data_IF_727772830525
#
_entry.id   IF_727772830525
#
_cell.length_a   1.000
_cell.length_b   1.000
_cell.length_c   1.000
_cell.angle_alpha   90.00
_cell.angle_beta   90.00
_cell.angle_gamma   90.00
#
_symmetry.space_group_name_H-M   'P 1'
#
loop_
_entity.id
_entity.type
_entity.pdbx_description
1 polymer ?
2 polymer ?
3 non-polymer ?
4 non-polymer ?
5 non-polymer ?
6 non-polymer ?
7 water ?
#
# COMPACT_ATOMS: atom_id res chain seq x y z
N UNK A 1 -21.32 9.46 -4.92
CA UNK A 1 -20.41 8.72 -4.05
C UNK A 1 -18.99 9.29 -4.12
N UNK A 2 -18.19 8.77 -3.20
CA UNK A 2 -16.84 9.27 -2.98
C UNK A 2 -15.97 9.12 -4.24
N UNK A 3 -16.14 8.09 -5.07
CA UNK A 3 -15.34 8.00 -6.30
C UNK A 3 -15.65 9.11 -7.33
N UNK A 4 -16.93 9.28 -7.66
CA UNK A 4 -17.36 10.41 -8.44
C UNK A 4 -16.84 11.74 -7.92
N UNK A 5 -16.92 11.91 -6.62
CA UNK A 5 -16.57 13.21 -6.08
C UNK A 5 -15.06 13.37 -5.96
N UNK A 6 -14.34 12.30 -5.71
CA UNK A 6 -12.96 12.52 -5.30
C UNK A 6 -11.93 11.85 -6.27
N UNK A 7 -12.41 11.11 -7.22
CA UNK A 7 -11.50 10.60 -8.26
C UNK A 7 -11.51 11.43 -9.54
N UNK A 8 -12.56 12.23 -9.73
CA UNK A 8 -12.69 13.11 -10.87
C UNK A 8 -12.09 14.46 -10.52
N UNK A 9 -12.12 14.85 -9.23
CA UNK A 9 -11.37 15.98 -8.68
C UNK A 9 -10.79 15.59 -7.34
N UNK A 10 -9.84 16.39 -6.91
CA UNK A 10 -9.08 16.14 -5.71
C UNK A 10 -9.88 16.70 -4.53
N UNK A 11 -9.98 15.89 -3.47
CA UNK A 11 -10.79 16.24 -2.31
C UNK A 11 -9.89 16.73 -1.18
N UNK A 12 -10.25 17.84 -0.53
CA UNK A 12 -9.58 18.18 0.69
C UNK A 12 -9.78 17.10 1.74
N UNK A 13 -9.01 17.21 2.82
CA UNK A 13 -9.23 16.35 3.97
C UNK A 13 -10.58 16.67 4.60
N UNK A 14 -11.03 17.92 4.46
CA UNK A 14 -12.32 18.32 4.99
C UNK A 14 -13.44 17.60 4.22
N UNK A 15 -13.35 17.60 2.90
CA UNK A 15 -14.30 16.95 2.05
C UNK A 15 -14.27 15.43 2.32
N UNK A 16 -13.07 14.87 2.60
CA UNK A 16 -13.01 13.42 2.82
C UNK A 16 -13.78 13.06 4.09
N UNK A 17 -13.81 13.99 5.07
CA UNK A 17 -14.44 13.74 6.37
C UNK A 17 -15.94 13.46 6.21
N UNK A 18 -16.51 13.87 5.10
CA UNK A 18 -17.90 13.49 4.78
C UNK A 18 -18.12 11.98 4.75
N UNK A 19 -17.07 11.21 4.46
CA UNK A 19 -17.27 9.79 4.43
C UNK A 19 -16.80 9.13 5.71
N UNK A 20 -16.59 9.91 6.78
CA UNK A 20 -16.28 9.28 8.05
C UNK A 20 -17.61 8.84 8.70
N UNK A 21 -17.56 7.74 9.46
CA UNK A 21 -18.67 7.34 10.30
C UNK A 21 -18.93 8.42 11.39
N UNK B 1 -13.11 0.56 -14.35
CA UNK B 1 -11.79 0.37 -14.98
C UNK B 1 -10.68 0.53 -13.93
N UNK B 2 -9.45 0.49 -14.46
CA UNK B 2 -8.35 0.24 -13.57
C UNK B 2 -8.06 1.50 -12.78
N UNK B 3 -8.28 2.63 -13.44
CA UNK B 3 -7.82 3.92 -12.92
C UNK B 3 -8.62 4.22 -11.66
N UNK B 4 -9.93 3.89 -11.76
CA UNK B 4 -10.78 3.99 -10.62
C UNK B 4 -10.37 3.08 -9.45
N UNK B 5 -9.89 1.87 -9.77
CA UNK B 5 -9.47 0.91 -8.75
C UNK B 5 -8.27 1.47 -8.01
N UNK B 6 -7.45 2.12 -8.80
CA UNK B 6 -6.23 2.71 -8.28
C UNK B 6 -6.54 3.90 -7.34
N UNK B 7 -7.34 4.81 -7.88
CA UNK B 7 -7.87 5.94 -7.10
C UNK B 7 -8.46 5.49 -5.74
N UNK B 8 -9.26 4.46 -5.81
CA UNK B 8 -9.95 3.94 -4.63
C UNK B 8 -9.04 3.46 -3.57
N UNK B 9 -8.00 2.83 -4.02
CA UNK B 9 -7.02 2.37 -3.06
C UNK B 9 -6.48 3.54 -2.22
N UNK B 10 -6.10 4.61 -2.92
CA UNK B 10 -5.57 5.75 -2.19
C UNK B 10 -6.69 6.43 -1.36
N UNK B 11 -7.96 6.47 -1.84
CA UNK B 11 -8.99 7.12 -1.02
C UNK B 11 -9.14 6.36 0.29
N UNK B 12 -9.10 4.99 0.27
CA UNK B 12 -9.32 4.33 1.54
C UNK B 12 -8.20 4.58 2.46
N UNK B 13 -6.97 4.75 1.93
CA UNK B 13 -5.88 4.97 2.87
C UNK B 13 -6.08 6.36 3.47
N UNK B 14 -6.55 7.31 2.64
CA UNK B 14 -6.77 8.67 3.16
C UNK B 14 -7.94 8.78 4.13
N UNK B 15 -9.01 8.00 3.86
CA UNK B 15 -10.11 7.97 4.84
C UNK B 15 -9.67 7.33 6.14
N UNK B 16 -8.77 6.30 6.05
CA UNK B 16 -8.33 5.69 7.27
C UNK B 16 -7.66 6.72 8.16
N UNK B 17 -6.91 7.63 7.54
CA UNK B 17 -6.09 8.53 8.35
C UNK B 17 -6.96 9.66 8.86
N UNK B 18 -7.74 10.22 7.93
CA UNK B 18 -8.61 11.37 8.22
C UNK B 18 -9.57 11.00 9.35
N UNK B 19 -10.25 9.88 9.22
CA UNK B 19 -11.41 9.60 10.05
C UNK B 19 -11.05 9.04 11.39
N UNK B 20 -9.87 8.41 11.51
CA UNK B 20 -9.32 8.05 12.80
C UNK B 20 -10.27 7.09 13.52
N UNK B 21 -10.56 7.39 14.78
CA UNK B 21 -11.35 6.46 15.56
C UNK B 21 -12.78 6.32 15.04
N UNK B 22 -13.32 7.32 14.34
CA UNK B 22 -14.68 7.22 13.82
C UNK B 22 -14.78 6.08 12.81
N UNK B 23 -13.64 5.68 12.21
CA UNK B 23 -13.71 4.79 11.07
C UNK B 23 -14.52 5.44 9.95
N UNK B 24 -14.77 4.67 8.89
CA UNK B 24 -15.30 5.21 7.65
C UNK B 24 -16.09 4.17 6.96
N UNK B 25 -16.74 4.63 5.86
CA UNK B 25 -17.39 3.69 4.97
C UNK B 25 -16.82 3.94 3.62
N UNK B 26 -16.60 2.84 2.93
CA UNK B 26 -16.20 2.94 1.54
C UNK B 26 -17.20 2.14 0.71
N UNK B 27 -17.88 2.85 -0.16
CA UNK B 27 -18.82 2.32 -1.12
C UNK B 27 -18.41 2.74 -2.54
N UNK B 28 -17.80 1.89 -3.38
CA UNK B 28 -17.46 2.30 -4.73
C UNK B 28 -18.69 2.55 -5.58
N UNK B 29 -18.47 3.01 -6.83
CA UNK B 29 -19.56 3.27 -7.77
C UNK B 29 -19.88 2.01 -8.58
N UNK C 1 15.50 -17.05 3.73
CA UNK C 1 15.15 -16.18 2.59
C UNK C 1 15.05 -14.71 3.00
N UNK C 2 14.18 -14.00 2.27
CA UNK C 2 14.09 -12.55 2.37
C UNK C 2 13.38 -12.14 3.66
N UNK C 3 12.39 -12.89 4.09
CA UNK C 3 11.68 -12.57 5.30
C UNK C 3 12.64 -12.70 6.49
N UNK C 4 13.34 -13.85 6.59
CA UNK C 4 14.35 -14.03 7.63
C UNK C 4 15.36 -12.88 7.61
N UNK C 5 15.97 -12.64 6.46
CA UNK C 5 17.01 -11.63 6.34
C UNK C 5 16.53 -10.23 6.68
N UNK C 6 15.44 -9.79 6.04
CA UNK C 6 15.14 -8.37 6.00
C UNK C 6 13.98 -7.92 6.94
N UNK C 7 13.28 -8.86 7.54
CA UNK C 7 12.32 -8.53 8.59
C UNK C 7 12.89 -8.68 10.00
N UNK C 8 14.06 -9.31 10.12
CA UNK C 8 14.80 -9.32 11.39
C UNK C 8 15.80 -8.17 11.43
N UNK C 9 16.15 -7.66 10.26
CA UNK C 9 17.08 -6.56 10.13
C UNK C 9 16.81 -5.74 8.87
N UNK C 10 17.09 -4.46 8.89
CA UNK C 10 16.80 -3.65 7.73
C UNK C 10 17.72 -4.13 6.64
N UNK C 11 17.23 -4.14 5.42
CA UNK C 11 18.07 -4.36 4.27
C UNK C 11 18.07 -3.08 3.46
N UNK C 12 19.21 -2.68 2.90
CA UNK C 12 19.34 -1.55 1.99
C UNK C 12 18.73 -1.97 0.68
N UNK C 13 18.71 -1.03 -0.27
CA UNK C 13 18.27 -1.27 -1.62
C UNK C 13 19.27 -2.21 -2.32
N UNK C 14 20.53 -2.25 -1.87
CA UNK C 14 21.52 -3.16 -2.50
C UNK C 14 21.32 -4.59 -2.02
N UNK C 15 20.97 -4.75 -0.76
CA UNK C 15 20.73 -6.07 -0.23
C UNK C 15 19.45 -6.62 -0.85
N UNK C 16 18.48 -5.74 -1.07
CA UNK C 16 17.23 -6.20 -1.66
C UNK C 16 17.44 -6.67 -3.09
N UNK C 17 18.38 -6.03 -3.78
CA UNK C 17 18.58 -6.28 -5.20
C UNK C 17 19.09 -7.71 -5.51
N UNK C 18 19.57 -8.41 -4.50
CA UNK C 18 19.85 -9.84 -4.60
C UNK C 18 18.66 -10.71 -4.90
N UNK C 19 17.49 -10.31 -4.42
CA UNK C 19 16.31 -11.11 -4.61
C UNK C 19 15.68 -10.85 -5.97
N UNK C 20 16.25 -9.96 -6.77
CA UNK C 20 15.64 -9.63 -8.03
C UNK C 20 15.90 -10.74 -9.06
N UNK C 21 15.24 -10.65 -10.20
CA UNK C 21 15.51 -11.56 -11.29
C UNK C 21 16.61 -10.98 -12.16
N UNK D 1 2.31 -13.31 14.18
CA UNK D 1 2.59 -13.54 12.76
C UNK D 1 2.33 -12.27 11.99
N UNK D 2 1.66 -11.31 12.65
CA UNK D 2 1.07 -10.20 11.93
C UNK D 2 2.20 -9.26 11.50
N UNK D 3 3.12 -9.07 12.41
CA UNK D 3 4.33 -8.28 12.21
C UNK D 3 5.05 -8.72 10.95
N UNK D 4 5.17 -10.01 10.80
CA UNK D 4 5.85 -10.54 9.63
C UNK D 4 5.05 -10.28 8.35
N UNK D 5 3.73 -10.48 8.45
CA UNK D 5 2.86 -10.22 7.30
C UNK D 5 2.97 -8.74 6.90
N UNK D 6 3.02 -7.83 7.86
CA UNK D 6 3.12 -6.40 7.56
C UNK D 6 4.45 -6.03 6.88
N UNK D 7 5.55 -6.51 7.50
CA UNK D 7 6.90 -6.38 6.94
C UNK D 7 6.96 -6.85 5.47
N UNK D 8 6.33 -7.97 5.21
CA UNK D 8 6.41 -8.56 3.88
C UNK D 8 5.72 -7.71 2.84
N UNK D 9 4.69 -7.01 3.25
CA UNK D 9 4.02 -6.14 2.32
C UNK D 9 4.97 -5.03 1.86
N UNK D 10 5.74 -4.45 2.78
CA UNK D 10 6.71 -3.40 2.42
C UNK D 10 7.87 -3.98 1.63
N UNK D 11 8.31 -5.21 2.00
CA UNK D 11 9.38 -5.88 1.23
C UNK D 11 9.00 -5.96 -0.22
N UNK D 12 7.77 -6.43 -0.49
CA UNK D 12 7.51 -6.60 -1.89
C UNK D 12 7.45 -5.25 -2.58
N UNK D 13 6.98 -4.21 -1.89
CA UNK D 13 6.92 -2.90 -2.54
C UNK D 13 8.33 -2.40 -2.94
N UNK D 14 9.24 -2.69 -2.03
CA UNK D 14 10.65 -2.33 -2.20
C UNK D 14 11.35 -3.09 -3.33
N UNK D 15 11.11 -4.42 -3.39
CA UNK D 15 11.60 -5.16 -4.54
C UNK D 15 10.99 -4.62 -5.82
N UNK D 16 9.68 -4.30 -5.80
CA UNK D 16 9.07 -3.81 -7.03
C UNK D 16 9.91 -2.62 -7.52
N UNK D 17 10.29 -1.78 -6.56
CA UNK D 17 10.96 -0.53 -6.96
C UNK D 17 12.39 -0.82 -7.41
N UNK D 18 13.05 -1.61 -6.62
CA UNK D 18 14.48 -1.90 -6.86
C UNK D 18 14.68 -2.79 -8.09
N UNK D 19 13.85 -3.80 -8.26
CA UNK D 19 14.08 -4.67 -9.39
C UNK D 19 13.74 -4.05 -10.74
N UNK D 20 12.78 -3.15 -10.79
CA UNK D 20 12.34 -2.53 -12.01
C UNK D 20 11.89 -3.54 -13.06
N UNK D 21 12.33 -3.35 -14.32
CA UNK D 21 11.92 -4.21 -15.42
C UNK D 21 12.40 -5.65 -15.23
N UNK D 22 13.37 -5.91 -14.36
CA UNK D 22 13.83 -7.27 -14.19
C UNK D 22 12.74 -8.13 -13.59
N UNK D 23 11.95 -7.56 -12.70
CA UNK D 23 10.96 -8.39 -12.03
C UNK D 23 11.61 -9.20 -10.91
N UNK D 24 10.82 -10.05 -10.28
CA UNK D 24 11.29 -10.75 -9.10
C UNK D 24 10.32 -11.87 -8.77
N UNK D 25 10.78 -12.81 -7.97
CA UNK D 25 9.95 -13.82 -7.36
C UNK D 25 9.85 -13.48 -5.88
N UNK D 26 8.69 -13.62 -5.32
CA UNK D 26 8.60 -13.46 -3.88
C UNK D 26 8.30 -14.83 -3.31
N UNK D 27 9.27 -15.34 -2.56
CA UNK D 27 9.13 -16.64 -1.93
C UNK D 27 9.49 -16.48 -0.45
N UNK D 28 8.47 -16.30 0.40
CA UNK D 28 8.69 -16.15 1.84
C UNK D 28 9.06 -17.54 2.38
N UNK D 29 10.03 -17.65 3.29
CA UNK D 29 10.33 -18.98 3.83
C UNK D 29 10.13 -18.94 5.35
X LIG E 1 -8.41 12.27 -3.51
X LIG E 1 -8.15 11.10 -4.22
X LIG E 1 -7.35 10.13 -3.64
X LIG E 1 -6.76 10.34 -2.40
X LIG E 1 -7.01 11.50 -1.71
X LIG E 1 -7.84 12.46 -2.26
X LIG E 1 -9.25 13.20 -4.15
X LIG E 1 -8.55 10.96 -5.06
X LIG E 1 -7.16 9.34 -4.12
X LIG E 1 -6.20 9.68 -2.02
X LIG E 1 -6.63 11.64 -0.86
X LIG E 1 -8.01 13.27 -1.79
X LIG E 1 -9.49 13.89 -3.72
X LIG F 1 -1.34 4.21 -6.52
X LIG G 1 -1.93 4.92 -8.35
X LIG H 1 13.37 -4.03 4.95
X LIG H 1 13.55 -3.21 3.84
X LIG H 1 12.45 -2.64 3.18
X LIG H 1 11.21 -3.02 3.56
X LIG H 1 11.05 -3.86 4.62
X LIG H 1 12.09 -4.37 5.35
X LIG H 1 12.60 -1.71 2.00
X LIG H 1 14.37 -4.61 5.70
X LIG H 1 14.42 -2.94 3.60
X LIG H 1 10.46 -2.68 3.12
X LIG H 1 10.17 -4.08 4.88
X LIG H 1 11.95 -4.97 6.06
X LIG H 1 11.74 -1.33 1.77
X LIG H 1 12.95 -2.20 1.24
X LIG H 1 13.21 -0.99 2.23
X LIG H 1 14.18 -5.11 6.38
X LIG I 1 3.03 -1.04 6.99
X LIG J 1 3.65 -1.78 8.90
#
# INVERSE_FOLDING_TARGET
GIVEQCCTSICSLYQLENYCN
FVNQHLCGSHLVEALYLVCGERGFFYTPK
GIVEQCCTSICSLYQLENYCN
FVNQHLCGSHLVEALYLVCGERGFFYTPK
IPH C1 C2 C3 C4 C5 C6 O1 H2 H3 H4 H5 H6 HO1
ZN ZN
CL CL
CRS C1 C2 C3 C4 C5 C6 C7 O1 H2 H4 H5 H6 H71 H72 H73 HO1
ZN ZN
CL CL
#
